data_IF_984871423360
#
_entry.id   IF_984871423360
#
_cell.length_a   1.000
_cell.length_b   1.000
_cell.length_c   1.000
_cell.angle_alpha   90.00
_cell.angle_beta   90.00
_cell.angle_gamma   90.00
#
_symmetry.space_group_name_H-M   'P 1'
#
loop_
_entity.id
_entity.type
_entity.pdbx_description
1 polymer ?
#
# COMPACT_ATOMS: atom_id res chain seq x y z
N UNK A 1 -33.68 -46.74 10.40
CA UNK A 1 -33.49 -45.86 9.62
C UNK A 1 -32.59 -44.42 9.82
N UNK A 2 -31.56 -44.63 8.67
CA UNK A 2 -30.63 -43.47 9.15
C UNK A 2 -30.58 -42.42 8.14
N UNK A 3 -31.18 -41.24 9.07
CA UNK A 3 -31.20 -39.93 8.56
C UNK A 3 -29.70 -39.89 7.55
N UNK A 4 -29.66 -39.69 6.55
CA UNK A 4 -28.85 -39.13 5.63
C UNK A 4 -28.49 -37.79 5.48
N UNK A 5 -26.90 -37.08 6.41
CA UNK A 5 -27.09 -35.81 7.14
C UNK A 5 -26.71 -35.47 5.61
N UNK A 6 -27.48 -34.15 5.23
CA UNK A 6 -27.54 -33.25 4.15
C UNK A 6 -26.72 -32.50 4.66
N UNK A 7 -25.38 -32.77 4.06
CA UNK A 7 -24.36 -31.60 4.16
C UNK A 7 -25.34 -30.29 3.15
N UNK A 8 -25.74 -29.34 3.11
CA UNK A 8 -25.95 -28.09 2.51
C UNK A 8 -24.89 -27.68 1.54
N UNK A 9 -24.68 -27.75 0.10
CA UNK A 9 -24.07 -27.15 -0.59
C UNK A 9 -24.38 -25.52 -0.21
N UNK A 10 -22.51 -25.02 0.00
CA UNK A 10 -22.10 -23.87 -0.03
C UNK A 10 -23.13 -23.22 -1.28
N UNK A 11 -23.41 -22.06 -1.20
CA UNK A 11 -23.64 -21.37 -2.54
C UNK A 11 -22.45 -20.74 -2.89
N UNK A 12 -22.47 -20.62 -4.69
CA UNK A 12 -20.88 -20.25 -5.91
C UNK A 12 -20.40 -19.13 -4.86
N UNK A 13 -21.71 -18.20 -4.70
CA UNK A 13 -20.94 -17.03 -4.15
C UNK A 13 -20.40 -16.94 -2.59
N UNK A 14 -20.29 -17.55 -2.46
CA UNK A 14 -19.91 -17.98 -0.51
C UNK A 14 -18.85 -18.19 -0.89
N UNK A 15 -18.44 -19.30 -1.98
CA UNK A 15 -17.44 -20.23 -2.21
C UNK A 15 -16.52 -18.93 -3.11
N UNK A 16 -16.80 -18.41 -3.45
CA UNK A 16 -16.06 -17.47 -4.05
C UNK A 16 -15.42 -15.99 -3.49
N UNK A 17 -16.37 -15.63 -2.21
CA UNK A 17 -15.99 -14.93 -1.41
C UNK A 17 -14.87 -15.28 -0.49
N UNK A 18 -15.12 -16.80 0.07
CA UNK A 18 -14.13 -17.45 0.91
C UNK A 18 -12.78 -17.39 -0.03
N UNK A 19 -12.58 -17.94 -1.19
CA UNK A 19 -11.42 -17.95 -1.91
C UNK A 19 -10.56 -16.40 -2.12
N UNK A 20 -11.32 -15.62 -2.45
CA UNK A 20 -10.88 -14.14 -2.90
C UNK A 20 -10.41 -13.92 -1.30
N UNK A 21 -11.06 -13.81 -0.35
CA UNK A 21 -10.78 -13.39 1.21
C UNK A 21 -9.32 -14.03 1.61
N UNK A 22 -9.42 -15.60 1.17
CA UNK A 22 -8.25 -16.50 1.34
C UNK A 22 -6.75 -15.86 0.84
N UNK A 23 -6.80 -15.62 -0.91
CA UNK A 23 -6.39 -14.56 -1.88
C UNK A 23 -5.98 -13.52 -1.41
N UNK A 24 -6.53 -12.49 -0.66
CA UNK A 24 -5.92 -11.30 0.16
C UNK A 24 -5.37 -11.66 1.20
N UNK A 25 -5.46 -12.60 2.14
CA UNK A 25 -5.37 -12.65 3.53
C UNK A 25 -3.72 -12.99 2.97
N UNK A 26 -3.18 -13.82 2.29
CA UNK A 26 -1.89 -14.13 1.91
C UNK A 26 -1.41 -12.89 1.04
N UNK A 27 -2.32 -12.26 0.37
CA UNK A 27 -1.49 -11.19 -0.57
C UNK A 27 -0.88 -10.24 1.14
N UNK A 28 -2.20 -10.28 1.63
CA UNK A 28 -1.53 -9.11 2.77
C UNK A 28 -0.16 -9.55 3.94
N UNK A 29 -0.02 -11.08 3.91
CA UNK A 29 1.23 -11.76 4.63
C UNK A 29 2.25 -11.68 3.97
N UNK A 30 2.08 -11.80 2.64
CA UNK A 30 3.34 -11.25 1.70
C UNK A 30 4.02 -10.07 2.40
N UNK A 31 2.91 -9.19 2.08
CA UNK A 31 3.15 -8.08 1.53
C UNK A 31 3.77 -6.88 3.50
N UNK A 32 3.36 -7.30 3.99
CA UNK A 32 2.89 -7.20 5.60
C UNK A 32 4.23 -7.39 6.57
N UNK A 33 3.88 -8.56 6.36
CA UNK A 33 4.37 -9.62 7.54
C UNK A 33 6.18 -9.89 7.13
N UNK A 34 6.42 -10.43 6.31
CA UNK A 34 7.67 -10.95 5.60
C UNK A 34 8.13 -10.12 5.45
N UNK A 35 8.39 -8.32 5.29
CA UNK A 35 8.88 -7.44 5.09
C UNK A 35 9.01 -6.69 6.58
N UNK A 36 8.14 -7.00 7.28
CA UNK A 36 8.06 -6.33 8.54
C UNK A 36 9.58 -5.50 9.46
N UNK A 37 10.10 -6.48 9.22
CA UNK A 37 11.70 -6.23 10.54
C UNK A 37 12.60 -5.23 9.73
N UNK A 38 12.10 -5.26 8.54
CA UNK A 38 13.32 -4.32 7.29
C UNK A 38 12.25 -2.74 7.50
N UNK A 39 11.04 -2.69 7.44
CA UNK A 39 10.33 -1.54 7.41
C UNK A 39 10.19 -0.62 9.11
N UNK A 40 10.53 -1.60 10.19
CA UNK A 40 10.34 -0.79 11.30
C UNK A 40 11.48 -1.30 12.02
N UNK A 41 12.28 -0.70 11.50
CA UNK A 41 13.86 -0.87 12.59
C UNK A 41 14.15 0.50 13.84
N UNK A 42 14.89 -0.22 14.76
CA UNK A 42 14.61 0.26 15.85
C UNK A 42 13.74 1.69 16.50
N UNK A 43 12.43 1.58 16.64
CA UNK A 43 11.52 2.43 16.17
C UNK A 43 11.30 3.79 15.48
N UNK A 44 11.69 3.59 13.99
CA UNK A 44 11.74 3.95 13.15
C UNK A 44 11.03 2.88 11.77
N UNK A 45 10.51 3.92 11.07
CA UNK A 45 9.76 3.33 9.86
C UNK A 45 10.98 4.29 8.72
N UNK A 46 11.62 2.55 7.99
CA UNK A 46 12.47 2.73 7.09
C UNK A 46 11.89 2.33 5.61
N UNK A 47 11.52 3.32 4.61
CA UNK A 47 11.32 2.99 3.73
C UNK A 47 12.49 2.39 2.61
N UNK A 48 11.62 0.80 2.49
CA UNK A 48 12.52 0.36 1.45
C UNK A 48 13.46 1.20 -0.19
N UNK A 49 14.02 1.42 -0.23
CA UNK A 49 14.66 2.05 -1.94
C UNK A 49 14.89 3.63 -1.66
N UNK A 50 14.68 4.34 -2.32
CA UNK A 50 14.66 5.64 -3.17
C UNK A 50 13.85 6.42 -2.83
N UNK A 51 12.40 5.74 -3.72
CA UNK A 51 11.59 6.53 -4.42
C UNK A 51 10.21 6.95 -3.32
N UNK A 52 10.34 5.90 -2.33
CA UNK A 52 9.13 5.90 -0.93
C UNK A 52 9.36 7.41 -0.25
N UNK A 53 10.90 7.44 0.22
CA UNK A 53 11.27 8.94 0.66
C UNK A 53 10.81 10.29 -0.10
N UNK A 54 11.05 10.15 -1.31
CA UNK A 54 10.61 11.47 -2.08
C UNK A 54 9.46 11.48 -2.19
N UNK A 55 8.68 10.46 -2.68
CA UNK A 55 6.61 10.89 -2.48
C UNK A 55 6.20 10.99 -0.85
N UNK A 56 7.22 10.72 0.64
CA UNK A 56 6.89 11.12 1.87
C UNK A 56 6.85 12.78 1.83
N UNK A 57 8.05 13.44 1.37
CA UNK A 57 8.60 14.64 1.16
C UNK A 57 7.23 15.38 0.47
N UNK A 58 6.82 14.38 -0.83
CA UNK A 58 5.36 15.39 -1.19
C UNK A 58 4.62 15.14 -0.61
N UNK A 59 3.97 14.59 -0.13
CA UNK A 59 3.26 14.25 0.60
C UNK A 59 3.27 15.55 2.18
N UNK A 60 4.01 15.59 2.69
CA UNK A 60 4.18 16.42 3.75
C UNK A 60 4.21 18.19 3.14
N UNK A 61 4.83 18.07 2.49
CA UNK A 61 4.65 19.53 1.30
C UNK A 61 3.32 19.90 1.04
N UNK A 62 2.77 19.06 0.79
CA UNK A 62 0.86 18.82 0.40
C UNK A 62 0.07 19.02 1.98
N UNK A 63 0.56 18.62 3.08
CA UNK A 63 -0.71 18.63 3.68
C UNK A 63 0.04 19.95 4.50
N UNK A 64 1.05 20.60 4.35
CA UNK A 64 1.57 21.59 4.71
C UNK A 64 0.76 23.29 4.18
N UNK A 65 0.58 23.00 2.87
CA UNK A 65 0.24 23.54 1.41
C UNK A 65 -1.54 23.41 1.23
N UNK A 66 -1.64 22.48 1.56
CA UNK A 66 -3.05 22.30 1.59
C UNK A 66 -4.23 22.94 0.55
N UNK A 67 -4.57 22.99 -0.38
CA UNK A 67 -5.48 22.31 -0.99
C UNK A 67 -3.76 22.18 -2.52
N UNK A 68 -3.39 23.12 -2.45
CA UNK A 68 -2.39 23.19 -3.48
C UNK A 68 -0.78 22.44 -2.93
N UNK A 69 -0.64 21.94 -4.11
CA UNK A 69 0.70 20.71 -4.42
C UNK A 69 1.84 21.62 -5.33
N UNK A 70 2.76 21.54 -4.81
CA UNK A 70 3.88 21.99 -5.77
C UNK A 70 4.14 21.40 -7.21
N UNK A 71 4.38 22.08 -8.16
CA UNK A 71 4.49 21.60 -9.62
C UNK A 71 5.99 21.97 -10.16
N UNK A 72 6.56 22.08 -9.37
CA UNK A 72 8.42 22.44 -9.56
C UNK A 72 8.77 22.03 -8.44
N UNK A 73 10.17 21.09 -7.93
CA UNK A 73 10.82 20.85 -6.70
C UNK A 73 12.26 21.35 -7.33
N UNK A 74 12.58 22.20 -6.67
CA UNK A 74 13.96 23.01 -6.59
C UNK A 74 14.95 21.71 -5.29
N UNK A 75 14.30 21.16 -5.04
CA UNK A 75 15.38 20.30 -4.35
C UNK A 75 16.09 19.08 -5.12
N UNK A 76 15.23 18.46 -6.22
CA UNK A 76 15.33 17.57 -6.76
C UNK A 76 16.79 17.97 -8.16
N UNK A 77 17.63 17.48 -7.77
CA UNK A 77 18.29 17.42 -9.24
C UNK A 77 19.19 18.96 -8.96
N UNK A 78 19.40 19.43 -7.93
CA UNK A 78 20.45 20.81 -8.37
C UNK A 78 21.30 20.64 -9.00
N UNK A 79 21.82 22.09 -9.76
CA UNK A 79 21.01 23.33 -9.28
C UNK A 79 19.81 23.82 -10.18
N UNK A 80 19.59 22.76 -11.32
CA UNK A 80 18.50 23.08 -12.05
C UNK A 80 16.87 22.53 -11.23
N UNK A 81 16.97 21.88 -10.85
CA UNK A 81 15.64 21.74 -10.04
C UNK A 81 15.00 20.87 -10.69
N UNK A 82 13.42 19.97 -10.23
CA UNK A 82 12.49 19.34 -11.70
C UNK A 82 11.46 19.87 -11.54
N UNK A 83 10.78 19.87 -12.90
CA UNK A 83 8.99 19.51 -12.85
C UNK A 83 8.58 18.21 -12.47
N UNK A 84 7.43 18.58 -11.23
CA UNK A 84 7.15 17.76 -10.86
C UNK A 84 6.02 16.76 -11.45
N UNK A 85 6.14 15.88 -12.17
CA UNK A 85 4.92 15.47 -12.99
C UNK A 85 3.77 15.00 -12.19
N UNK A 86 2.65 15.22 -12.50
CA UNK A 86 1.62 15.62 -11.85
C UNK A 86 1.28 14.27 -10.54
N UNK A 87 1.84 14.36 -9.76
CA UNK A 87 2.18 13.50 -8.50
C UNK A 87 0.61 13.62 -8.03
N UNK A 88 -0.36 13.84 -8.29
CA UNK A 88 -1.51 13.72 -7.60
C UNK A 88 -2.79 11.81 -7.19
N UNK A 89 -1.50 10.75 -8.00
CA UNK A 89 -1.94 9.68 -7.45
C UNK A 89 -0.77 9.34 -7.23
N UNK A 90 -0.28 8.75 -6.69
CA UNK A 90 0.77 7.58 -6.06
C UNK A 90 0.61 6.25 -6.90
#
# INVERSE_FOLDING_TARGET
MSAANKIGKLPAAALVAIILSIICGISLYIRIALPYDQIFVNGTVWFNGVDPWWHMRMVDNLLAHFPHHISFDPYYYFPNGMVVPSAMFF
#
